data_IF_718292288277
#
_entry.id   IF_718292288277
#
_cell.length_a   1.000
_cell.length_b   1.000
_cell.length_c   1.000
_cell.angle_alpha   90.00
_cell.angle_beta   90.00
_cell.angle_gamma   90.00
#
_symmetry.space_group_name_H-M   'P 1'
#
loop_
_entity.id
_entity.type
_entity.pdbx_description
1 polymer ?
#
# COMPACT_ATOMS: atom_id res chain seq x y z
N UNK A 1 31.40 14.64 -4.51
CA UNK A 1 31.65 15.46 -5.53
C UNK A 1 30.43 16.53 -5.48
N UNK A 2 31.30 17.48 -5.57
CA UNK A 2 30.60 18.82 -5.27
C UNK A 2 29.95 19.37 -6.90
N UNK A 3 28.46 19.49 -6.61
CA UNK A 3 27.42 19.76 -7.67
C UNK A 3 27.67 21.33 -7.98
N UNK A 4 27.77 21.27 -9.56
CA UNK A 4 28.18 22.18 -10.15
C UNK A 4 26.81 23.25 -10.12
N UNK A 5 26.98 24.57 -10.12
CA UNK A 5 25.72 25.76 -9.70
C UNK A 5 25.00 25.56 -11.28
N UNK A 6 24.04 24.82 -11.26
CA UNK A 6 23.04 24.59 -12.47
C UNK A 6 21.94 25.46 -13.12
N UNK A 7 22.00 26.76 -13.71
CA UNK A 7 21.35 27.77 -14.28
C UNK A 7 19.93 28.40 -13.27
N UNK A 8 19.49 29.02 -14.41
CA UNK A 8 18.07 30.18 -13.13
C UNK A 8 17.80 29.25 -13.06
N UNK A 9 16.63 29.18 -11.38
CA UNK A 9 16.13 27.96 -10.50
C UNK A 9 15.09 27.91 -11.41
N UNK A 10 14.70 26.66 -11.74
CA UNK A 10 13.29 26.03 -11.94
C UNK A 10 12.78 26.22 -11.10
N UNK A 11 11.15 26.51 -11.12
CA UNK A 11 10.62 26.61 -9.87
C UNK A 11 9.83 25.12 -9.55
N UNK A 12 9.62 25.36 -8.24
CA UNK A 12 9.71 23.79 -7.77
C UNK A 12 8.37 22.89 -8.40
N UNK A 13 7.32 23.66 -8.84
CA UNK A 13 6.42 22.92 -9.86
C UNK A 13 7.50 22.54 -11.33
N UNK A 14 7.96 23.05 -11.91
CA UNK A 14 9.17 22.09 -12.82
C UNK A 14 9.67 21.77 -13.11
N UNK A 15 10.22 21.45 -11.85
CA UNK A 15 10.96 19.81 -11.66
C UNK A 15 10.30 18.49 -11.12
N UNK A 16 8.94 19.09 -10.81
CA UNK A 16 7.69 18.11 -10.63
C UNK A 16 6.94 17.25 -12.17
N UNK A 17 6.62 18.39 -12.71
CA UNK A 17 6.13 18.23 -14.09
C UNK A 17 7.43 18.00 -15.12
N UNK A 18 8.57 18.16 -14.93
CA UNK A 18 9.09 17.35 -15.69
C UNK A 18 9.80 15.94 -15.54
N UNK A 19 9.72 15.89 -14.18
CA UNK A 19 9.49 14.49 -13.54
C UNK A 19 8.20 13.46 -14.33
N UNK A 20 6.79 14.12 -13.88
CA UNK A 20 5.52 14.12 -14.48
C UNK A 20 5.82 13.25 -16.04
N UNK A 21 6.27 14.44 -16.78
CA UNK A 21 6.87 14.21 -18.38
C UNK A 21 7.34 12.97 -18.95
N UNK A 22 8.57 13.11 -17.64
CA UNK A 22 9.04 11.81 -18.16
C UNK A 22 8.64 10.09 -17.26
N UNK A 23 7.72 10.07 -16.35
CA UNK A 23 7.05 9.04 -16.45
C UNK A 23 6.07 9.14 -17.43
N UNK A 24 5.14 10.17 -17.79
CA UNK A 24 4.39 9.31 -19.30
C UNK A 24 5.75 9.02 -20.74
N UNK A 25 6.79 9.08 -20.88
CA UNK A 25 7.24 9.03 -21.53
C UNK A 25 8.04 7.61 -21.34
N UNK A 26 8.52 7.31 -20.14
CA UNK A 26 8.48 5.85 -19.88
C UNK A 26 7.30 4.91 -19.99
N UNK A 27 6.13 5.55 -19.66
CA UNK A 27 5.03 4.27 -20.07
C UNK A 27 4.84 3.90 -21.62
N UNK A 28 5.30 5.34 -22.42
CA UNK A 28 4.76 5.22 -24.12
C UNK A 28 5.51 4.21 -24.47
N UNK A 29 7.04 4.43 -24.04
CA UNK A 29 8.50 3.56 -24.60
C UNK A 29 7.96 1.98 -24.37
N UNK A 30 6.94 1.50 -23.20
CA UNK A 30 7.11 0.12 -22.44
C UNK A 30 5.59 -0.70 -23.33
N UNK A 31 5.76 -0.51 -24.78
CA UNK A 31 4.35 -1.35 -24.56
C UNK A 31 4.90 -2.40 -26.14
N UNK A 32 4.10 -3.54 -25.57
CA UNK A 32 2.98 -3.97 -26.36
C UNK A 32 2.08 -3.42 -25.21
N UNK A 33 1.10 -3.59 -26.10
CA UNK A 33 -0.92 -3.29 -25.13
C UNK A 33 -0.41 -3.45 -23.97
N UNK A 34 -0.89 -2.82 -23.05
CA UNK A 34 -1.12 -3.18 -21.81
C UNK A 34 -1.82 -4.85 -22.06
N UNK A 35 -2.23 -5.80 -21.81
CA UNK A 35 -3.33 -6.72 -21.82
C UNK A 35 -4.44 -6.22 -21.29
N UNK A 36 -5.62 -5.60 -22.13
CA UNK A 36 -6.53 -5.28 -22.05
C UNK A 36 -7.37 -6.21 -20.94
N UNK A 37 -7.01 -6.88 -20.36
CA UNK A 37 -7.31 -7.67 -18.95
C UNK A 37 -6.98 -6.05 -17.62
N UNK A 38 -8.21 -5.16 -18.18
CA UNK A 38 -8.38 -4.95 -17.14
C UNK A 38 -9.79 -5.87 -16.15
N UNK A 39 -8.89 -6.19 -14.96
CA UNK A 39 -9.26 -7.74 -14.83
C UNK A 39 -10.73 -7.56 -14.27
N UNK A 40 -11.40 -8.71 -15.81
CA UNK A 40 -13.06 -8.70 -15.54
C UNK A 40 -13.03 -9.39 -14.27
N UNK A 41 -14.11 -8.51 -13.21
CA UNK A 41 -14.01 -8.50 -12.09
C UNK A 41 -15.02 -9.54 -11.95
N UNK A 42 -14.12 -10.67 -11.62
CA UNK A 42 -15.41 -12.34 -11.75
C UNK A 42 -16.92 -11.70 -11.08
N UNK A 43 -17.56 -12.12 -12.27
CA UNK A 43 -19.02 -12.36 -11.36
C UNK A 43 -19.42 -13.20 -10.36
N UNK A 44 -20.62 -12.05 -9.23
CA UNK A 44 -20.64 -13.24 -8.32
C UNK A 44 -21.11 -14.66 -8.69
N UNK A 45 -21.41 -14.75 -9.85
CA UNK A 45 -21.94 -16.19 -10.68
C UNK A 45 -20.57 -17.25 -10.87
N UNK A 46 -19.57 -16.77 -11.36
CA UNK A 46 -18.45 -17.48 -11.79
C UNK A 46 -17.57 -17.59 -10.44
N UNK A 47 -17.62 -16.80 -9.12
CA UNK A 47 -17.09 -16.99 -8.42
C UNK A 47 -18.05 -17.97 -7.45
N UNK A 48 -19.32 -18.44 -7.59
CA UNK A 48 -19.84 -19.17 -7.18
C UNK A 48 -19.87 -20.80 -7.66
N UNK A 49 -19.84 -20.55 -8.85
CA UNK A 49 -19.33 -21.98 -10.06
C UNK A 49 -17.89 -21.79 -9.06
N UNK A 50 -16.97 -21.57 -9.16
CA UNK A 50 -15.63 -22.01 -8.74
C UNK A 50 -15.71 -22.85 -7.61
N UNK A 51 -16.43 -22.01 -6.48
CA UNK A 51 -16.66 -22.37 -5.44
C UNK A 51 -17.32 -23.76 -5.21
N UNK A 52 -18.11 -24.12 -5.97
CA UNK A 52 -19.08 -25.29 -6.09
C UNK A 52 -18.44 -26.07 -6.80
N UNK A 53 -17.41 -25.94 -8.12
CA UNK A 53 -16.33 -27.15 -8.73
C UNK A 53 -15.33 -27.93 -7.35
N UNK A 54 -15.11 -27.10 -6.65
CA UNK A 54 -13.92 -27.62 -5.32
C UNK A 54 -14.72 -28.22 -4.11
N UNK A 55 -16.42 -28.04 -4.25
CA UNK A 55 -16.80 -28.89 -3.40
C UNK A 55 -17.69 -30.12 -4.38
N UNK A 56 -17.69 -29.80 -5.60
CA UNK A 56 -17.92 -31.21 -6.11
C UNK A 56 -16.85 -32.19 -5.96
N UNK A 57 -15.52 -31.90 -6.68
CA UNK A 57 -14.03 -32.41 -6.17
C UNK A 57 -14.36 -32.82 -5.13
N UNK A 58 -14.11 -32.39 -4.06
CA UNK A 58 -14.39 -33.09 -2.33
C UNK A 58 -15.28 -34.11 -2.25
N UNK A 59 -16.54 -33.91 -3.03
CA UNK A 59 -17.56 -34.73 -2.67
C UNK A 59 -17.18 -36.14 -3.40
N UNK A 60 -16.70 -36.13 -4.58
CA UNK A 60 -16.40 -37.02 -5.92
C UNK A 60 -14.90 -37.85 -5.24
N UNK A 61 -14.45 -36.70 -4.64
CA UNK A 61 -12.74 -37.99 -3.92
C UNK A 61 -13.66 -38.51 -2.56
N UNK A 62 -14.37 -38.23 -1.90
CA UNK A 62 -14.93 -38.91 -1.04
C UNK A 62 -15.82 -40.05 -1.23
N UNK A 63 -16.78 -39.90 -2.03
CA UNK A 63 -16.93 -40.70 -2.69
C UNK A 63 -16.17 -42.25 -3.69
N UNK A 64 -15.04 -41.96 -4.04
CA UNK A 64 -14.14 -42.72 -4.20
C UNK A 64 -13.46 -43.28 -3.25
N UNK A 65 -13.76 -43.31 -1.78
CA UNK A 65 -13.62 -43.30 -0.37
C UNK A 65 -11.85 -43.08 -0.44
N UNK A 66 -11.00 -41.63 -1.20
CA UNK A 66 -10.49 -41.33 -1.17
C UNK A 66 -9.99 -40.08 -0.17
N UNK A 67 -8.89 -39.71 0.21
CA UNK A 67 -8.83 -38.25 1.33
C UNK A 67 -8.87 -36.86 0.08
N UNK A 68 -9.89 -36.54 0.38
CA UNK A 68 -10.08 -34.77 -0.42
C UNK A 68 -8.49 -34.45 -0.08
N UNK A 69 -8.37 -33.36 -0.79
CA UNK A 69 -6.77 -32.56 -0.73
C UNK A 69 -6.90 -31.11 -1.06
N UNK A 70 -6.73 -29.95 -0.70
CA UNK A 70 -6.35 -28.73 -1.55
C UNK A 70 -5.17 -28.81 -2.25
N UNK A 71 -4.98 -28.41 -3.24
CA UNK A 71 -3.79 -27.77 -3.71
C UNK A 71 -3.68 -26.20 -4.35
N UNK A 72 -2.43 -25.90 -3.06
CA UNK A 72 -2.67 -24.21 -2.60
C UNK A 72 -0.80 -24.21 -3.37
N UNK A 73 -1.34 -23.18 -4.32
CA UNK A 73 -0.03 -22.44 -4.44
C UNK A 73 0.86 -21.68 -3.69
N UNK A 74 2.23 -22.02 -3.47
CA UNK A 74 3.14 -21.43 -2.15
C UNK A 74 3.55 -20.23 -2.79
N UNK A 75 2.85 -19.27 -1.63
CA UNK A 75 2.77 -17.91 -1.54
C UNK A 75 4.51 -17.12 -0.60
N UNK A 76 4.32 -18.25 0.15
CA UNK A 76 5.39 -18.05 0.77
C UNK A 76 7.14 -17.83 0.67
N UNK A 77 7.29 -18.49 -0.60
CA UNK A 77 8.39 -18.88 -1.27
C UNK A 77 9.15 -17.36 -2.28
N UNK A 78 10.67 -17.14 -2.29
CA UNK A 78 10.98 -16.33 -2.99
C UNK A 78 10.58 -17.11 -4.50
N UNK A 79 10.98 -17.91 -4.38
CA UNK A 79 11.60 -19.02 -5.66
C UNK A 79 10.02 -19.20 -6.42
N UNK A 80 8.79 -18.84 -5.96
CA UNK A 80 7.49 -18.69 -6.80
C UNK A 80 7.65 -17.38 -6.74
N UNK A 81 8.31 -16.43 -6.86
CA UNK A 81 7.92 -15.01 -6.76
C UNK A 81 9.03 -14.73 -7.67
N UNK A 82 8.44 -13.85 -9.18
CA UNK A 82 9.55 -13.14 -10.28
C UNK A 82 9.33 -11.59 -9.83
N UNK A 83 10.42 -11.23 -10.23
CA UNK A 83 10.09 -9.53 -9.98
C UNK A 83 9.81 -8.94 -11.27
N UNK A 84 9.49 -8.05 -11.48
CA UNK A 84 9.35 -7.14 -12.74
C UNK A 84 8.86 -5.79 -12.56
N UNK A 85 10.07 -5.11 -12.99
CA UNK A 85 10.18 -3.99 -12.75
C UNK A 85 8.76 -2.86 -13.07
N UNK A 86 7.95 -2.80 -13.58
CA UNK A 86 7.08 -2.39 -14.08
C UNK A 86 5.57 -2.76 -13.18
N UNK A 87 5.92 -4.16 -12.57
CA UNK A 87 4.62 -4.57 -11.92
C UNK A 87 5.02 -4.66 -10.25
N UNK A 88 6.05 -4.91 -10.38
CA UNK A 88 6.92 -5.72 -8.71
C UNK A 88 6.84 -6.88 -8.73
N UNK A 89 6.47 -7.22 -7.23
CA UNK A 89 6.43 -9.04 -7.46
C UNK A 89 5.06 -9.87 -8.04
N UNK A 90 5.64 -10.48 -8.74
CA UNK A 90 4.54 -11.37 -9.02
C UNK A 90 4.98 -12.90 -8.82
N UNK A 91 3.65 -13.28 -8.94
CA UNK A 91 3.86 -15.02 -8.77
C UNK A 91 3.91 -15.85 -9.90
N UNK A 92 4.86 -17.02 -10.40
CA UNK A 92 5.30 -17.35 -11.17
C UNK A 92 3.90 -18.23 -11.59
N UNK A 93 4.07 -18.34 -12.88
CA UNK A 93 2.91 -19.71 -13.30
C UNK A 93 3.12 -20.90 -12.97
N UNK A 94 4.20 -21.16 -13.35
CA UNK A 94 4.21 -22.75 -12.46
C UNK A 94 4.96 -22.68 -11.19
N UNK A 95 4.30 -22.16 -10.08
CA UNK A 95 4.63 -22.00 -8.62
C UNK A 95 4.39 -23.59 -8.22
N UNK A 96 5.62 -23.99 -6.94
CA UNK A 96 5.40 -25.22 -6.15
C UNK A 96 3.99 -24.96 -4.98
N UNK A 97 3.51 -25.86 -5.38
CA UNK A 97 2.14 -26.03 -5.07
C UNK A 97 2.21 -26.81 -3.36
N UNK A 98 1.56 -26.37 -2.24
CA UNK A 98 1.56 -27.31 -1.27
C UNK A 98 -0.10 -28.01 -1.13
N UNK A 99 0.30 -29.17 -0.99
CA UNK A 99 -1.23 -30.02 -0.28
C UNK A 99 -1.36 -30.24 1.05
N UNK A 100 -3.06 -29.55 0.87
CA UNK A 100 -3.68 -29.54 2.13
C UNK A 100 -4.49 -30.85 2.68
N UNK A 101 -4.22 -32.25 2.70
CA UNK A 101 -4.87 -33.23 3.20
C UNK A 101 -6.03 -33.14 4.24
N UNK A 102 -6.99 -33.79 3.94
CA UNK A 102 -8.19 -33.90 5.49
C UNK A 102 -7.91 -34.73 5.95
N UNK A 103 -6.86 -36.09 5.27
CA UNK A 103 -6.28 -37.35 6.29
C UNK A 103 -5.29 -37.29 7.29
N UNK A 104 -4.64 -36.05 7.10
CA UNK A 104 -2.97 -35.68 7.85
C UNK A 104 -3.48 -35.13 9.02
N UNK A 105 -2.83 -35.85 10.39
CA UNK A 105 -3.13 -34.73 11.13
C UNK A 105 -2.09 -33.35 11.25
N UNK A 106 -1.59 -33.03 10.92
CA UNK A 106 -0.57 -31.79 10.00
C UNK A 106 -1.51 -31.12 9.60
N UNK A 107 -2.45 -31.61 8.60
CA UNK A 107 -3.26 -30.65 7.66
C UNK A 107 -4.93 -30.33 7.75
N UNK A 108 -5.53 -31.36 8.47
CA UNK A 108 -6.46 -31.52 8.78
C UNK A 108 -7.48 -30.40 9.35
N UNK A 109 -6.51 -30.16 10.53
CA UNK A 109 -7.21 -28.54 10.93
C UNK A 109 -7.66 -27.11 9.62
N UNK A 110 -6.42 -27.11 8.87
CA UNK A 110 -5.86 -26.00 8.07
C UNK A 110 -7.43 -26.56 6.78
N UNK A 111 -7.51 -27.93 6.08
CA UNK A 111 -8.52 -28.05 5.62
C UNK A 111 -9.96 -27.89 5.77
N UNK A 112 -10.24 -28.33 7.13
CA UNK A 112 -11.91 -27.55 7.39
C UNK A 112 -11.60 -26.32 7.72
N UNK A 113 -10.61 -25.37 8.31
CA UNK A 113 -11.02 -23.99 8.06
C UNK A 113 -10.86 -23.47 6.99
N UNK A 114 -10.27 -24.48 5.92
CA UNK A 114 -10.22 -23.55 4.52
C UNK A 114 -12.21 -24.25 4.00
N UNK A 115 -12.59 -25.57 4.01
CA UNK A 115 -14.09 -25.09 3.77
C UNK A 115 -14.90 -24.48 4.82
N UNK A 116 -14.66 -24.28 5.77
CA UNK A 116 -15.49 -23.45 6.77
C UNK A 116 -15.29 -22.03 6.32
N UNK A 117 -14.37 -21.38 6.07
CA UNK A 117 -14.44 -20.28 5.09
C UNK A 117 -15.11 -20.22 3.74
N UNK A 118 -14.29 -21.35 2.78
CA UNK A 118 -15.10 -21.33 1.42
C UNK A 118 -16.81 -21.13 1.47
N UNK A 119 -17.29 -21.87 2.46
CA UNK A 119 -18.68 -21.93 3.18
C UNK A 119 -19.26 -20.50 3.44
N UNK A 120 -18.72 -19.78 4.41
CA UNK A 120 -19.18 -18.32 4.67
C UNK A 120 -18.86 -17.35 3.14
N UNK A 121 -17.76 -17.34 2.32
CA UNK A 121 -17.92 -16.85 1.53
C UNK A 121 -18.81 -17.11 0.18
N UNK A 122 -19.39 -18.23 -0.03
CA UNK A 122 -20.10 -18.38 -0.87
C UNK A 122 -22.08 -18.39 -0.31
N UNK A 123 -21.97 -18.18 1.40
CA UNK A 123 -23.26 -17.15 1.77
C UNK A 123 -23.09 -15.72 1.51
N UNK A 124 -21.86 -15.12 1.65
CA UNK A 124 -21.90 -13.53 1.37
C UNK A 124 -21.80 -13.45 -0.12
N UNK A 125 -21.21 -14.18 -0.49
CA UNK A 125 -21.68 -14.12 -2.38
C UNK A 125 -22.97 -14.35 -2.66
N UNK A 126 -23.75 -15.44 -2.46
CA UNK A 126 -24.71 -15.94 -2.77
C UNK A 126 -26.03 -14.58 -2.25
N UNK A 127 -25.80 -13.74 -0.97
CA UNK A 127 -26.56 -13.30 0.04
C UNK A 127 -26.45 -11.41 -0.47
N UNK A 128 -25.46 -11.33 -1.49
CA UNK A 128 -25.07 -10.31 -1.69
C UNK A 128 -24.45 -9.57 -0.54
N UNK A 129 -23.94 -9.97 0.55
CA UNK A 129 -23.43 -9.12 1.68
C UNK A 129 -22.00 -9.60 1.66
N UNK A 130 -21.90 -8.45 2.66
CA UNK A 130 -19.66 -8.48 2.73
C UNK A 130 -19.79 -8.43 4.04
N UNK A 131 -18.66 -8.97 4.16
CA UNK A 131 -18.06 -9.07 5.92
C UNK A 131 -16.60 -8.89 5.95
N UNK A 132 -16.12 -8.38 6.56
CA UNK A 132 -14.35 -8.15 7.26
C UNK A 132 -13.93 -9.16 7.81
N UNK A 133 -12.47 -9.28 7.43
CA UNK A 133 -11.64 -10.57 7.74
C UNK A 133 -11.86 -10.53 9.25
N UNK A 134 -12.46 -9.49 10.26
CA UNK A 134 -12.43 -9.66 11.34
C UNK A 134 -13.80 -10.38 11.51
N UNK A 135 -15.09 -10.08 11.06
CA UNK A 135 -16.33 -10.28 10.95
C UNK A 135 -15.84 -11.88 11.37
N UNK A 136 -15.65 -12.83 9.85
CA UNK A 136 -15.46 -14.04 9.68
C UNK A 136 -14.60 -14.32 11.18
N UNK A 137 -13.46 -13.86 11.38
CA UNK A 137 -12.85 -14.48 12.99
C UNK A 137 -13.57 -14.59 14.22
N UNK A 138 -14.59 -13.19 14.37
CA UNK A 138 -15.54 -13.32 15.51
C UNK A 138 -16.26 -14.54 15.19
N UNK A 139 -17.24 -14.59 13.81
CA UNK A 139 -17.66 -15.93 13.88
C UNK A 139 -18.05 -17.31 14.54
N UNK A 140 -16.42 -17.33 14.49
CA UNK A 140 -15.81 -18.52 15.51
C UNK A 140 -14.65 -18.84 15.93
N UNK A 141 -14.19 -17.76 16.97
CA UNK A 141 -12.98 -17.27 17.47
C UNK A 141 -11.67 -18.26 17.84
N UNK A 142 -12.71 -19.67 18.79
CA UNK A 142 -11.66 -20.84 19.23
C UNK A 142 -11.40 -21.64 18.21
N UNK A 143 -12.46 -21.44 17.29
CA UNK A 143 -12.10 -22.29 16.15
C UNK A 143 -10.85 -22.07 15.09
N UNK A 144 -10.52 -20.59 14.70
CA UNK A 144 -9.76 -20.17 14.07
C UNK A 144 -8.40 -19.91 15.00
N UNK A 145 -8.52 -19.33 16.16
CA UNK A 145 -7.45 -19.69 17.38
C UNK A 145 -6.54 -17.74 17.31
N UNK A 146 -6.34 -17.31 15.91
CA UNK A 146 -5.80 -15.78 15.51
C UNK A 146 -6.04 -15.80 14.35
N UNK A 147 -6.31 -14.27 14.15
CA UNK A 147 -7.00 -13.38 13.06
C UNK A 147 -5.68 -14.13 12.10
N UNK A 148 -4.70 -13.88 12.46
CA UNK A 148 -3.86 -14.37 10.47
C UNK A 148 -3.80 -15.26 10.01
N UNK A 149 -4.72 -16.48 11.28
CA UNK A 149 -5.31 -17.74 10.27
C UNK A 149 -5.67 -17.70 9.71
N UNK A 150 -7.07 -16.43 9.43
CA UNK A 150 -8.15 -16.11 8.76
C UNK A 150 -7.36 -15.70 7.64
N UNK A 151 -6.67 -14.16 8.07
CA UNK A 151 -6.09 -13.54 6.86
C UNK A 151 -5.02 -14.58 5.55
N UNK A 152 -4.78 -15.53 6.46
CA UNK A 152 -3.90 -16.24 5.66
C UNK A 152 -4.95 -17.38 4.34
N UNK A 153 -6.11 -18.07 5.11
CA UNK A 153 -6.51 -18.64 4.52
C UNK A 153 -7.62 -17.93 3.76
N UNK A 154 -8.09 -16.70 3.81
CA UNK A 154 -8.38 -15.57 2.69
C UNK A 154 -7.92 -15.96 1.82
N UNK A 155 -6.47 -15.58 1.80
CA UNK A 155 -5.25 -15.03 0.73
C UNK A 155 -4.76 -16.38 -0.14
N UNK A 156 -5.06 -17.49 0.70
CA UNK A 156 -4.65 -18.87 -0.24
C UNK A 156 -5.89 -19.11 -1.10
N UNK A 157 -7.37 -19.08 -0.54
CA UNK A 157 -8.62 -18.87 -1.40
C UNK A 157 -8.21 -17.63 -2.46
N UNK A 158 -7.94 -16.76 -2.40
CA UNK A 158 -8.01 -15.29 -3.45
C UNK A 158 -7.25 -16.28 -4.55
N UNK A 159 -6.10 -16.66 -4.08
CA UNK A 159 -5.06 -17.41 -5.31
C UNK A 159 -5.65 -18.53 -5.61
N UNK A 160 -6.00 -19.70 -5.00
CA UNK A 160 -6.93 -20.95 -5.31
C UNK A 160 -7.74 -20.23 -6.43
N UNK A 161 -8.58 -19.87 -6.53
CA UNK A 161 -9.78 -19.06 -7.26
C UNK A 161 -8.77 -18.12 -8.39
N UNK A 162 -8.62 -17.76 -8.16
CA UNK A 162 -7.49 -16.66 -8.84
C UNK A 162 -8.78 -15.38 -9.41
N UNK A 163 -9.22 -14.85 -8.35
CA UNK A 163 -10.24 -13.67 -7.83
C UNK A 163 -9.97 -12.60 -6.69
N UNK A 164 -9.60 -11.71 -7.18
CA UNK A 164 -9.54 -10.44 -5.80
C UNK A 164 -10.22 -10.49 -4.93
N UNK A 165 -10.04 -10.40 -3.21
CA UNK A 165 -10.69 -10.73 -2.04
C UNK A 165 -12.06 -9.75 -2.60
N UNK A 166 -11.90 -9.07 -2.83
CA UNK A 166 -13.26 -8.31 -3.12
C UNK A 166 -14.29 -8.97 -3.83
N UNK A 167 -13.99 -9.91 -4.89
CA UNK A 167 -15.38 -10.21 -5.41
C UNK A 167 -15.62 -11.72 -4.27
N UNK A 168 -14.96 -11.96 -3.56
CA UNK A 168 -15.18 -12.79 -2.22
C UNK A 168 -15.80 -12.36 -1.08
N UNK A 169 -16.30 -11.17 -1.36
CA UNK A 169 -17.01 -10.18 -1.02
C UNK A 169 -16.28 -10.23 1.06
N UNK A 170 -15.14 -10.16 0.56
CA UNK A 170 -14.50 -10.02 1.84
C UNK A 170 -13.81 -8.31 1.84
N UNK A 171 -14.29 -7.79 2.78
CA UNK A 171 -14.13 -6.54 3.01
C UNK A 171 -12.34 -6.38 3.34
N UNK A 172 -11.53 -5.25 3.35
CA UNK A 172 -10.80 -4.52 4.37
C UNK A 172 -11.10 -3.48 4.72
N UNK A 173 -10.33 -4.03 6.03
CA UNK A 173 -10.71 -2.57 7.05
C UNK A 173 -9.76 -1.40 6.92
N UNK A 174 -10.37 -0.17 6.38
CA UNK A 174 -9.51 0.95 5.75
C UNK A 174 -8.93 1.39 7.26
N UNK A 175 -7.59 1.85 7.43
CA UNK A 175 -7.52 2.29 8.38
C UNK A 175 -6.28 3.81 8.04
N UNK A 176 -6.12 3.69 6.75
CA UNK A 176 -5.21 4.92 6.01
C UNK A 176 -6.23 6.31 6.23
N UNK A 177 -5.40 7.00 6.12
CA UNK A 177 -5.74 8.45 5.93
C UNK A 177 -5.38 9.48 4.35
N UNK A 178 -6.12 10.22 4.46
CA UNK A 178 -5.73 10.99 3.05
C UNK A 178 -6.51 12.91 3.10
N UNK A 179 -5.15 13.63 2.87
CA UNK A 179 -5.73 14.56 2.91
C UNK A 179 -5.21 15.55 1.48
N UNK A 180 -5.30 16.70 1.72
CA UNK A 180 -5.20 17.37 0.23
C UNK A 180 -6.06 17.65 -0.83
N UNK A 181 -5.36 17.99 -2.04
CA UNK A 181 -6.21 18.60 -3.15
C UNK A 181 -6.47 17.22 -3.89
N UNK A 182 -7.84 16.30 -3.31
CA UNK A 182 -8.67 15.81 -3.97
C UNK A 182 -10.40 15.66 -3.75
N UNK A 183 -10.84 15.45 -4.87
CA UNK A 183 -12.46 15.58 -4.79
C UNK A 183 -12.72 14.22 -5.21
N UNK A 184 -13.91 13.31 -4.75
CA UNK A 184 -14.45 12.15 -5.17
C UNK A 184 -15.98 12.35 -4.94
N UNK A 185 -16.91 11.40 -5.36
CA UNK A 185 -18.34 10.46 -5.12
C UNK A 185 -18.10 9.31 -4.82
N UNK A 186 -18.59 8.87 -3.51
CA UNK A 186 -18.84 7.34 -3.11
C UNK A 186 -19.62 6.87 -3.82
N UNK A 187 -19.71 5.80 -3.81
CA UNK A 187 -21.12 4.39 -4.47
C UNK A 187 -22.34 5.23 -4.53
N UNK A 188 -22.40 5.48 -2.84
CA UNK A 188 -24.02 6.21 -2.37
C UNK A 188 -24.32 7.52 -2.53
N UNK A 189 -23.19 8.49 -3.51
CA UNK A 189 -23.87 9.39 -4.52
C UNK A 189 -23.24 10.75 -3.31
N UNK A 190 -22.63 10.00 -2.00
CA UNK A 190 -21.49 11.20 -1.14
C UNK A 190 -20.52 11.92 -1.81
N UNK A 191 -20.61 13.10 -1.55
CA UNK A 191 -19.37 14.10 -2.45
C UNK A 191 -18.02 14.79 -1.31
N UNK A 192 -16.84 13.58 -1.31
CA UNK A 192 -16.17 14.04 -0.67
C UNK A 192 -14.85 15.10 -1.02
N UNK A 193 -14.63 16.24 -0.14
CA UNK A 193 -13.29 16.98 -0.44
C UNK A 193 -12.56 17.17 0.73
N UNK A 194 -11.01 16.23 0.09
CA UNK A 194 -9.91 16.09 1.23
C UNK A 194 -9.44 17.15 1.61
N UNK A 195 -9.51 18.24 0.76
CA UNK A 195 -9.25 19.67 1.01
C UNK A 195 -8.93 19.87 2.27
N UNK A 196 -7.13 20.85 2.51
CA UNK A 196 -6.40 20.50 4.00
C UNK A 196 -6.87 22.29 4.14
N UNK A 197 -8.60 22.73 4.57
CA UNK A 197 -8.58 23.24 5.26
C UNK A 197 -10.04 23.40 6.55
N UNK A 198 -10.67 24.47 6.89
CA UNK A 198 -11.47 24.13 8.08
C UNK A 198 -12.83 23.59 7.48
N UNK A 199 -12.66 22.67 6.57
CA UNK A 199 -13.80 22.26 6.25
C UNK A 199 -13.35 20.83 4.53
N UNK A 200 -12.76 19.91 5.86
CA UNK A 200 -12.99 18.48 5.27
C UNK A 200 -14.90 18.06 5.42
N UNK A 201 -15.42 18.38 4.03
CA UNK A 201 -16.54 18.44 4.20
C UNK A 201 -17.33 16.49 3.49
N UNK A 202 -18.08 16.52 3.80
CA UNK A 202 -18.57 15.38 3.29
C UNK A 202 -19.78 15.57 3.06
N UNK A 203 -20.02 16.07 2.32
CA UNK A 203 -21.72 16.63 2.24
C UNK A 203 -22.26 15.66 1.25
N UNK A 204 -23.68 15.36 2.24
CA UNK A 204 -24.47 14.18 1.73
C UNK A 204 -25.72 14.59 1.08
N UNK A 205 -25.98 16.76 1.30
CA UNK A 205 -27.19 17.04 0.45
C UNK A 205 -27.14 18.07 -0.60
N UNK A 206 -27.39 18.49 -1.57
CA UNK A 206 -27.13 19.25 -2.39
C UNK A 206 -27.80 20.93 -1.76
N UNK A 207 -28.02 21.35 -0.59
CA UNK A 207 -28.08 22.60 -0.44
C UNK A 207 -28.15 23.39 1.18
N UNK A 208 -26.57 23.98 1.23
CA UNK A 208 -27.11 25.05 2.40
C UNK A 208 -25.44 25.34 2.24
N UNK A 209 -24.80 26.31 1.92
CA UNK A 209 -23.58 26.83 2.40
C UNK A 209 -23.85 28.60 2.96
N UNK A 210 -23.73 28.21 4.63
CA UNK A 210 -24.33 29.29 5.35
C UNK A 210 -23.51 29.26 6.60
N UNK A 211 -22.46 29.40 7.17
CA UNK A 211 -21.64 29.84 8.35
C UNK A 211 -20.28 29.77 8.10
N UNK A 212 -19.76 31.08 8.69
CA UNK A 212 -18.48 30.97 8.72
C UNK A 212 -17.38 30.03 10.13
N UNK A 213 -16.79 29.39 9.45
CA UNK A 213 -16.54 27.97 10.48
C UNK A 213 -15.85 29.18 11.69
N UNK A 214 -16.29 28.52 12.99
CA UNK A 214 -15.99 28.81 14.27
C UNK A 214 -14.22 28.74 14.42
N UNK A 215 -13.71 29.89 15.35
CA UNK A 215 -12.21 29.49 15.05
C UNK A 215 -11.60 28.82 16.18
N UNK A 216 -11.53 27.15 15.98
CA UNK A 216 -10.75 26.46 16.50
C UNK A 216 -11.07 24.84 16.35
N UNK A 217 -11.14 24.79 14.72
CA UNK A 217 -11.97 23.98 13.97
C UNK A 217 -10.21 23.21 13.41
N UNK A 218 -9.81 21.77 14.24
CA UNK A 218 -8.82 20.91 13.50
C UNK A 218 -8.74 20.66 12.30
N UNK A 219 -7.54 20.75 11.88
CA UNK A 219 -7.55 20.00 10.11
C UNK A 219 -7.90 19.05 10.18
N UNK A 220 -8.74 18.12 9.66
CA UNK A 220 -8.80 17.03 9.96
C UNK A 220 -8.57 16.62 8.59
N UNK A 221 -7.71 15.38 8.33
CA UNK A 221 -7.88 14.43 7.44
C UNK A 221 -8.85 13.21 7.09
N UNK A 222 -9.45 13.07 5.92
CA UNK A 222 -10.49 11.91 5.51
C UNK A 222 -10.23 10.48 5.39
N UNK A 223 -10.80 9.36 6.43
CA UNK A 223 -10.56 8.90 6.23
C UNK A 223 -10.78 7.73 4.43
N UNK A 224 -9.71 6.88 4.61
CA UNK A 224 -9.62 6.46 3.13
C UNK A 224 -10.83 5.05 2.95
N UNK A 225 -11.55 5.77 1.69
CA UNK A 225 -12.71 4.91 1.49
C UNK A 225 -12.37 3.16 2.02
N UNK A 226 -13.52 2.44 2.45
CA UNK A 226 -13.40 1.05 1.65
C UNK A 226 -14.00 0.59 0.68
N UNK A 227 -14.34 1.75 0.00
CA UNK A 227 -14.73 0.69 -1.28
C UNK A 227 -13.71 1.83 -2.58
N UNK A 228 -12.71 1.28 -2.80
CA UNK A 228 -12.00 2.18 -3.81
C UNK A 228 -12.38 2.48 -5.19
N UNK A 229 -12.81 1.07 -5.81
CA UNK A 229 -13.35 0.69 -6.92
C UNK A 229 -14.35 1.24 -7.04
N UNK A 230 -15.49 1.53 -6.65
CA UNK A 230 -16.76 2.50 -6.35
C UNK A 230 -16.75 3.66 -6.06
N UNK A 231 -15.44 4.57 -6.46
CA UNK A 231 -15.29 5.77 -6.71
C UNK A 231 -15.76 6.27 -7.78
N UNK A 232 -16.20 7.46 -7.99
CA UNK A 232 -16.59 8.04 -9.17
C UNK A 232 -16.00 9.11 -9.08
N UNK A 233 -16.00 10.25 -10.56
CA UNK A 233 -15.92 11.63 -10.68
C UNK A 233 -14.33 12.30 -9.43
N UNK A 234 -13.61 11.24 -9.62
CA UNK A 234 -12.02 11.73 -9.18
C UNK A 234 -11.39 13.02 -9.87
N UNK A 235 -11.00 14.37 -8.82
CA UNK A 235 -10.92 15.56 -9.69
C UNK A 235 -10.03 15.33 -8.49
N UNK A 236 -8.11 15.93 -9.01
CA UNK A 236 -7.40 16.75 -8.26
C UNK A 236 -6.43 17.48 -9.33
N UNK A 237 -5.97 18.78 -8.69
CA UNK A 237 -4.97 19.56 -9.87
C UNK A 237 -3.72 19.36 -8.78
N UNK A 238 -3.62 17.97 -8.06
CA UNK A 238 -2.43 18.08 -7.14
C UNK A 238 -1.03 17.21 -7.82
N UNK A 239 -0.22 18.32 -7.87
CA UNK A 239 1.51 18.24 -8.63
C UNK A 239 2.27 17.06 -8.35
N UNK A 240 1.69 16.35 -6.89
CA UNK A 240 2.67 15.11 -6.34
C UNK A 240 1.76 15.12 -5.12
N UNK A 241 1.79 13.02 -5.22
CA UNK A 241 1.78 12.47 -4.18
C UNK A 241 2.37 12.62 -2.62
N UNK A 242 2.26 12.88 -1.75
CA UNK A 242 3.18 12.43 -0.07
C UNK A 242 2.63 11.17 0.62
N UNK A 243 3.59 10.12 0.42
CA UNK A 243 3.00 9.01 1.40
C UNK A 243 3.83 9.60 2.57
N UNK A 244 3.42 9.25 3.88
CA UNK A 244 3.78 9.60 5.16
C UNK A 244 3.44 8.36 5.69
N UNK A 245 4.63 7.47 6.08
CA UNK A 245 4.53 6.28 7.53
C UNK A 245 3.96 6.55 8.53
N UNK A 246 4.03 7.38 9.48
CA UNK A 246 4.00 7.41 10.26
C UNK A 246 2.92 8.43 10.67
N UNK A 247 1.37 8.07 11.51
CA UNK A 247 0.37 9.07 11.56
C UNK A 247 0.88 10.56 12.29
N UNK A 248 1.82 10.08 13.46
CA UNK A 248 2.31 11.35 14.07
C UNK A 248 3.06 12.52 13.54
N UNK A 249 3.62 11.65 12.54
CA UNK A 249 4.28 12.78 11.51
C UNK A 249 3.49 13.21 10.48
N UNK A 250 2.34 12.55 10.11
CA UNK A 250 0.58 12.84 8.85
C UNK A 250 -0.02 13.92 9.57
N UNK A 251 0.06 14.14 11.24
CA UNK A 251 -0.96 14.71 11.27
C UNK A 251 -0.05 16.19 11.89
N UNK A 252 1.24 16.20 12.40
CA UNK A 252 2.28 17.28 12.43
C UNK A 252 1.99 17.84 10.98
N UNK A 253 2.70 17.40 9.77
CA UNK A 253 2.35 18.32 8.41
C UNK A 253 0.92 18.82 8.03
N UNK A 254 -0.12 18.04 9.05
CA UNK A 254 -1.35 19.01 9.07
C UNK A 254 -1.37 20.45 9.51
N UNK A 255 -1.06 19.79 10.65
CA UNK A 255 -1.08 21.24 12.07
C UNK A 255 0.27 22.20 11.63
N UNK A 256 1.00 22.16 10.58
CA UNK A 256 1.98 22.76 10.00
C UNK A 256 1.75 23.72 8.88
N UNK A 257 -0.13 22.68 8.20
CA UNK A 257 -0.28 23.36 7.30
C UNK A 257 0.12 23.35 5.85
N UNK A 258 0.90 21.88 6.12
CA UNK A 258 2.06 21.60 4.54
C UNK A 258 1.36 21.67 3.13
N UNK A 259 -0.01 20.77 3.52
CA UNK A 259 -0.60 20.86 1.65
C UNK A 259 -1.00 22.08 1.65
N UNK A 260 -1.33 23.37 1.84
CA UNK A 260 -1.29 24.48 1.90
C UNK A 260 0.13 25.22 1.29
N UNK A 261 0.99 24.85 1.90
CA UNK A 261 2.19 25.36 1.77
C UNK A 261 2.81 25.07 0.27
N UNK A 262 3.00 23.50 0.34
CA UNK A 262 3.22 23.03 -0.92
C UNK A 262 2.40 22.73 -2.11
N UNK A 263 1.07 23.40 -1.96
CA UNK A 263 -0.40 23.01 -2.55
C UNK A 263 0.06 23.33 -4.63
N UNK A 264 -0.45 22.59 -5.13
CA UNK A 264 -1.36 21.47 -4.89
C UNK A 264 -0.61 20.17 -4.52
N UNK A 265 -1.11 19.36 -3.77
CA UNK A 265 -0.66 18.02 -3.21
C UNK A 265 -1.44 17.42 -2.89
N UNK A 266 -1.36 16.18 -2.52
CA UNK A 266 -1.91 15.11 -1.96
C UNK A 266 -1.24 14.38 -1.00
N UNK A 267 -1.74 14.42 0.40
CA UNK A 267 -1.07 13.40 1.15
C UNK A 267 -1.49 11.64 1.93
N UNK A 268 -0.99 11.22 2.20
CA UNK A 268 -1.66 9.53 2.47
C UNK A 268 -0.95 9.09 3.22
N UNK A 269 -1.32 8.41 4.55
CA UNK A 269 -1.18 7.71 5.30
C UNK A 269 -1.63 6.42 5.37
N UNK A 270 -0.29 5.58 5.46
CA UNK A 270 -1.24 3.72 6.03
C UNK A 270 -1.20 3.83 7.22
N UNK A 271 -0.33 4.05 8.37
CA UNK A 271 -0.49 4.51 9.80
C UNK A 271 0.59 3.24 9.95
N UNK A 272 2.09 3.35 9.26
CA UNK A 272 2.72 1.80 9.83
C UNK A 272 2.34 1.51 7.79
N UNK A 273 3.03 0.01 7.82
CA UNK A 273 2.35 -0.79 6.73
C UNK A 273 0.88 -0.49 6.67
N UNK A 274 0.84 -0.17 5.18
CA UNK A 274 -0.54 0.01 4.62
C UNK A 274 -1.39 -1.26 4.16
N UNK A 275 -2.47 -0.76 4.59
CA UNK A 275 -3.95 -1.74 4.09
C UNK A 275 -4.09 -2.10 2.87
N UNK A 276 -4.78 -2.49 2.44
CA UNK A 276 -5.59 -3.06 0.92
C UNK A 276 -5.94 -1.39 0.20
N UNK A 277 -6.89 -1.26 1.18
CA UNK A 277 -7.59 -0.28 0.47
C UNK A 277 -6.69 1.55 0.42
N UNK A 278 -5.39 1.71 0.90
CA UNK A 278 -4.80 2.58 1.07
C UNK A 278 -3.76 2.50 -0.24
N UNK A 279 -3.30 0.89 -0.67
CA UNK A 279 -2.85 0.97 -1.33
C UNK A 279 -3.28 0.55 -2.61
N UNK A 280 -4.85 0.55 -3.07
CA UNK A 280 -5.90 0.57 -4.36
C UNK A 280 -5.70 1.92 -4.47
N UNK A 281 -6.00 3.13 -3.62
CA UNK A 281 -6.31 4.34 -3.62
C UNK A 281 -5.36 5.01 -4.07
N UNK A 282 -3.81 4.66 -3.32
CA UNK A 282 -2.62 5.24 -3.83
C UNK A 282 -2.60 4.68 -5.60
N UNK A 283 -2.90 3.28 -5.68
CA UNK A 283 -2.55 2.95 -7.52
C UNK A 283 -3.42 3.88 -8.15
N UNK A 284 -4.61 3.89 -7.75
CA UNK A 284 -5.83 4.60 -8.50
C UNK A 284 -5.76 5.57 -8.94
N UNK A 285 -5.34 6.54 -7.95
CA UNK A 285 -4.76 7.88 -8.23
C UNK A 285 -3.45 8.34 -9.39
N UNK A 286 -2.25 7.06 -9.11
CA UNK A 286 -1.31 6.92 -9.82
C UNK A 286 -1.93 6.79 -11.08
N UNK A 287 -2.89 5.66 -11.51
CA UNK A 287 -3.28 5.32 -12.83
C UNK A 287 -3.95 5.94 -13.63
N UNK A 288 -4.82 7.26 -13.13
CA UNK A 288 -5.43 8.27 -13.71
C UNK A 288 -4.79 9.66 -13.87
N UNK A 289 -4.20 10.06 -13.40
CA UNK A 289 -3.79 11.16 -13.36
C UNK A 289 -1.72 11.06 -13.13
N UNK A 290 -0.88 10.35 -12.84
CA UNK A 290 0.57 9.85 -13.54
C UNK A 290 1.33 10.61 -12.57
N UNK A 291 -0.04 11.88 -10.92
CA UNK A 291 1.31 12.20 -10.34
C UNK A 291 2.42 11.71 -9.96
N UNK A 292 3.74 12.51 -9.60
CA UNK A 292 4.82 11.85 -8.56
C UNK A 292 4.34 11.62 -7.25
N UNK A 293 5.47 10.03 -7.07
CA UNK A 293 4.59 9.60 -5.53
C UNK A 293 5.85 9.55 -4.65
N UNK A 294 5.98 10.47 -3.80
CA UNK A 294 7.10 10.26 -2.74
C UNK A 294 6.97 9.37 -1.61
N UNK A 295 7.44 9.06 -1.00
CA UNK A 295 7.45 8.24 0.17
C UNK A 295 8.38 8.94 1.65
N UNK A 296 7.92 9.24 2.28
CA UNK A 296 8.50 9.71 3.95
C UNK A 296 8.02 8.67 4.64
N UNK A 297 9.38 8.04 4.84
CA UNK A 297 9.41 6.92 6.29
C UNK A 297 11.00 7.47 7.03
N UNK A 298 10.64 6.65 8.29
CA UNK A 298 11.54 6.23 9.11
C UNK A 298 13.24 5.85 8.59
N UNK A 299 14.34 6.43 8.85
CA UNK A 299 15.56 6.23 8.41
C UNK A 299 15.90 4.22 9.27
N UNK A 300 15.34 3.32 9.03
CA UNK A 300 14.99 2.20 9.48
C UNK A 300 14.74 1.31 8.61
N UNK A 301 15.19 -0.50 8.46
CA UNK A 301 14.80 -1.36 7.80
C UNK A 301 13.38 -1.60 7.56
N UNK A 302 12.27 -1.15 8.63
CA UNK A 302 10.61 -1.44 8.41
C UNK A 302 10.19 -0.09 7.70
N UNK A 303 11.10 1.04 7.49
CA UNK A 303 10.05 2.26 6.69
C UNK A 303 10.85 1.49 5.23
N UNK A 304 12.13 1.46 4.89
CA UNK A 304 12.39 0.80 3.78
C UNK A 304 11.22 -0.51 3.36
N UNK A 305 11.02 -1.28 4.17
CA UNK A 305 9.81 -1.85 4.23
C UNK A 305 8.46 -1.83 3.84
N UNK A 306 7.93 -0.70 3.82
CA UNK A 306 6.48 0.08 3.87
C UNK A 306 6.94 0.40 2.53
N UNK A 307 7.96 0.87 2.60
CA UNK A 307 7.96 1.92 0.85
C UNK A 307 8.41 0.84 -0.20
N UNK A 308 8.74 -0.63 -0.19
CA UNK A 308 9.13 -1.71 -0.96
C UNK A 308 7.40 -1.93 -1.07
N UNK A 309 6.32 -2.14 -0.32
CA UNK A 309 5.14 -2.78 -0.48
C UNK A 309 4.41 -1.53 -1.45
N UNK A 310 4.61 -0.18 -0.82
CA UNK A 310 3.93 0.93 -2.23
C UNK A 310 4.34 0.43 -3.33
N UNK A 311 6.06 0.09 -3.69
CA UNK A 311 6.51 0.34 -5.34
C UNK A 311 6.31 -1.20 -5.87
N UNK A 312 6.53 -2.25 -5.09
CA UNK A 312 6.91 -3.47 -5.43
C UNK A 312 6.03 -4.75 -4.91
N UNK A 313 5.44 -4.55 -3.86
CA UNK A 313 4.20 -4.91 -3.31
C UNK A 313 4.89 -6.40 -1.88
N UNK A 314 3.43 -6.92 -1.82
CA UNK A 314 4.14 -8.13 -1.01
C UNK A 314 4.02 -9.11 -1.32
N UNK A 315 5.02 -10.17 -0.79
CA UNK A 315 5.22 -11.29 -1.15
C UNK A 315 3.82 -12.25 -0.89
N UNK A 316 2.81 -11.90 0.32
CA UNK A 316 1.37 -12.74 0.58
C UNK A 316 0.60 -12.02 -0.36
N UNK A 317 0.65 -10.68 -1.15
CA UNK A 317 -0.16 -10.69 -1.75
C UNK A 317 0.54 -10.35 -3.29
N UNK A 318 1.40 -11.05 -4.01
CA UNK A 318 2.15 -10.80 -5.56
C UNK A 318 0.80 -11.57 -6.24
N UNK A 319 0.03 -12.53 -5.94
CA UNK A 319 -1.41 -12.69 -6.63
C UNK A 319 -2.13 -11.10 -7.24
N UNK A 320 -2.25 -10.07 -6.05
CA UNK A 320 -2.90 -8.93 -6.34
C UNK A 320 -1.97 -7.70 -6.94
N UNK A 321 -0.53 -7.81 -7.36
CA UNK A 321 0.36 -7.26 -6.96
C UNK A 321 0.04 -6.22 -8.09
N UNK A 322 -0.25 -6.39 -9.51
CA UNK A 322 -0.55 -5.20 -10.68
C UNK A 322 -1.72 -4.57 -10.53
N UNK A 323 -2.87 -4.58 -9.33
CA UNK A 323 -3.84 -3.55 -8.46
C UNK A 323 -3.26 -2.92 -7.19
N UNK A 324 -2.01 -3.15 -7.49
CA UNK A 324 -1.40 -2.74 -5.65
C UNK A 324 -0.02 -1.88 -5.58
N UNK A 325 0.88 -1.87 -6.81
CA UNK A 325 1.85 -1.27 -7.13
C UNK A 325 2.14 -0.20 -7.83
N UNK A 326 2.78 0.84 -7.12
CA UNK A 326 3.22 2.10 -7.75
C UNK A 326 4.68 2.36 -8.27
N UNK A 327 4.99 1.69 -9.18
CA UNK A 327 6.58 2.10 -9.67
C UNK A 327 6.91 2.78 -9.94
N UNK A 328 6.47 4.41 -9.90
CA UNK A 328 7.31 5.38 -9.89
C UNK A 328 7.40 5.68 -8.43
N UNK A 329 7.14 4.94 -7.14
CA UNK A 329 7.31 5.58 -5.90
C UNK A 329 8.68 6.01 -5.96
N UNK A 330 8.93 7.04 -4.92
CA UNK A 330 10.54 8.08 -5.04
C UNK A 330 10.71 7.76 -3.50
N UNK A 331 11.79 7.62 -3.27
CA UNK A 331 12.16 7.38 -1.51
C UNK A 331 12.56 9.22 -1.58
N UNK A 332 12.16 9.87 -0.58
CA UNK A 332 11.91 11.29 -0.39
C UNK A 332 12.89 11.47 1.19
N UNK A 333 12.65 10.93 2.16
CA UNK A 333 13.44 10.54 2.99
C UNK A 333 12.52 9.78 4.10
N UNK A 334 13.22 10.01 5.83
CA UNK A 334 14.44 10.44 6.27
C UNK A 334 15.66 9.71 5.22
N UNK A 335 16.76 9.84 4.77
CA UNK A 335 17.85 9.01 4.30
C UNK A 335 19.13 8.75 5.29
N UNK A 336 19.43 7.60 5.30
CA UNK A 336 20.61 7.61 5.95
C UNK A 336 21.92 8.31 5.54
N UNK A 337 21.66 8.92 4.44
CA UNK A 337 22.57 10.38 3.77
C UNK A 337 22.26 11.44 4.49
N UNK A 338 21.24 11.56 4.97
CA UNK A 338 20.71 12.43 5.31
C UNK A 338 20.89 12.85 7.02
N UNK A 339 20.88 11.88 7.56
CA UNK A 339 21.29 11.76 8.89
C UNK A 339 23.09 12.94 9.24
N UNK A 340 23.60 12.09 8.18
CA UNK A 340 25.29 12.85 8.21
C UNK A 340 25.49 14.13 7.54
N UNK A 341 24.62 14.34 6.74
CA UNK A 341 24.23 15.59 5.73
C UNK A 341 23.85 16.62 6.78
N UNK A 342 22.74 16.34 7.69
CA UNK A 342 21.85 17.35 8.76
C UNK A 342 22.75 17.53 9.91
N UNK A 343 23.98 16.84 10.30
CA UNK A 343 24.75 16.53 11.52
C UNK A 343 23.54 16.15 12.69
N UNK A 344 22.65 15.05 12.59
CA UNK A 344 21.68 14.84 13.80
C UNK A 344 22.49 14.68 14.44
N UNK A 345 21.86 14.99 15.78
CA UNK A 345 22.77 14.55 17.57
C UNK A 345 22.60 13.17 17.56
N UNK A 346 23.75 12.50 17.86
CA UNK A 346 24.25 11.09 18.48
C UNK A 346 23.25 10.69 19.22
N UNK A 347 22.61 11.72 20.34
CA UNK A 347 21.73 11.29 21.35
C UNK A 347 20.21 10.76 20.53
N UNK A 348 20.12 11.56 19.20
CA UNK A 348 18.33 11.35 18.99
C UNK A 348 18.75 10.04 17.91
N UNK A 349 19.51 9.70 17.91
CA UNK A 349 20.15 8.57 17.12
C UNK A 349 19.77 7.18 17.68
N UNK A 350 19.04 5.74 17.33
CA UNK A 350 19.07 4.96 18.21
C UNK A 350 19.54 3.29 17.26
N UNK A 351 20.59 2.58 18.44
CA UNK A 351 21.63 1.72 17.75
C UNK A 351 20.15 0.67 16.99
N UNK A 352 20.74 -0.35 15.97
CA UNK A 352 20.17 -0.85 15.18
C UNK A 352 20.15 -2.28 16.37
N UNK A 353 19.10 -2.87 16.17
CA UNK A 353 18.68 -4.31 17.18
C UNK A 353 19.09 -5.36 16.39
N UNK A 354 20.00 -6.69 16.65
CA UNK A 354 19.70 -8.09 15.89
C UNK A 354 18.98 -8.62 14.84
N UNK A 355 17.42 -7.66 15.46
CA UNK A 355 16.16 -7.97 14.22
C UNK A 355 16.35 -6.94 13.49
N UNK A 356 16.46 -6.06 13.61
CA UNK A 356 16.74 -4.51 12.23
C UNK A 356 18.04 -5.29 11.70
N UNK A 357 19.16 -5.71 11.75
CA UNK A 357 20.39 -6.10 11.04
C UNK A 357 19.34 -7.29 10.37
N UNK A 358 19.15 -8.31 10.63
CA UNK A 358 18.93 -9.24 10.15
C UNK A 358 17.45 -9.06 9.11
N UNK A 359 16.58 -8.17 9.18
CA UNK A 359 15.73 -7.39 8.41
C UNK A 359 16.50 -6.72 7.02
N UNK A 360 17.67 -5.65 7.43
CA UNK A 360 18.25 -5.73 6.42
C UNK A 360 19.10 -6.04 5.26
N UNK A 361 19.48 -6.93 6.35
CA UNK A 361 20.24 -8.22 5.47
C UNK A 361 19.79 -8.55 4.60
N UNK A 362 17.89 -9.00 4.93
CA UNK A 362 17.39 -9.71 4.24
C UNK A 362 16.66 -8.64 3.26
N UNK A 363 16.89 -7.55 3.43
CA UNK A 363 15.90 -6.66 2.08
C UNK A 363 17.12 -6.37 1.11
N UNK A 364 18.68 -6.51 1.31
CA UNK A 364 19.45 -5.96 0.91
C UNK A 364 19.97 -7.27 -0.47
N UNK A 365 19.34 -8.58 0.01
CA UNK A 365 19.17 -10.06 -0.99
C UNK A 365 17.99 -10.03 -1.63
N UNK A 366 17.54 -9.11 -1.73
CA UNK A 366 15.75 -9.21 -2.57
C UNK A 366 16.52 -8.45 -4.02
N UNK A 367 15.48 -9.28 -5.19
CA UNK A 367 16.23 -9.03 -6.23
C UNK A 367 15.67 -7.52 -6.72
N UNK A 368 14.95 -6.89 -6.48
CA UNK A 368 14.86 -5.32 -6.94
C UNK A 368 15.46 -4.32 -6.69
N UNK A 369 16.35 -4.51 -5.05
CA UNK A 369 17.68 -3.77 -4.67
C UNK A 369 18.61 -3.93 -6.22
N UNK A 370 19.04 -4.79 -6.55
CA UNK A 370 20.17 -4.68 -7.42
C UNK A 370 19.34 -3.79 -8.85
N UNK A 371 18.11 -3.45 -8.99
CA UNK A 371 18.00 -2.51 -9.86
C UNK A 371 17.63 -1.20 -9.26
N UNK A 372 18.05 -0.85 -7.98
CA UNK A 372 18.25 0.35 -7.15
C UNK A 372 19.36 0.94 -6.76
N UNK A 373 20.24 0.88 -7.44
CA UNK A 373 21.83 1.37 -6.65
C UNK A 373 22.04 2.19 -5.81
N UNK A 374 21.17 3.47 -5.65
CA UNK A 374 20.96 4.42 -5.24
C UNK A 374 20.36 4.21 -3.74
N UNK A 375 19.55 3.24 -3.72
CA UNK A 375 18.71 2.39 -2.30
C UNK A 375 19.76 1.21 -1.67
N UNK A 376 20.32 1.32 -2.56
CA UNK A 376 21.33 -0.13 -2.15
C UNK A 376 22.67 0.59 -1.04
N UNK A 377 23.01 1.74 -1.78
CA UNK A 377 24.11 2.50 -0.37
C UNK A 377 23.28 3.16 -0.04
N UNK A 378 22.16 3.49 0.39
CA UNK A 378 21.72 4.08 1.71
C UNK A 378 22.18 2.93 2.58
N UNK A 379 20.98 1.81 2.39
CA UNK A 379 21.52 0.49 2.84
C UNK A 379 22.41 0.03 3.77
N UNK A 380 23.42 0.63 2.76
CA UNK A 380 24.69 0.48 3.42
C UNK A 380 25.42 0.65 3.99
N UNK A 381 24.96 2.44 4.05
CA UNK A 381 25.52 3.42 5.02
C UNK A 381 24.87 2.91 6.35
N UNK A 382 23.63 2.77 6.26
CA UNK A 382 22.83 2.29 7.37
C UNK A 382 23.50 1.29 8.14
N UNK A 383 23.59 -0.17 7.37
CA UNK A 383 24.37 -1.04 8.02
C UNK A 383 25.83 -0.91 8.80
N UNK A 384 26.43 0.59 7.71
CA UNK A 384 27.61 0.74 8.54
C UNK A 384 27.96 1.45 9.66
N UNK A 385 27.03 2.45 9.82
CA UNK A 385 26.57 3.26 10.93
C UNK A 385 26.62 2.81 11.93
N UNK A 386 25.34 1.26 12.01
CA UNK A 386 24.87 0.72 12.69
C UNK A 386 23.63 1.63 13.66
N UNK A 387 23.14 2.47 13.21
CA UNK A 387 22.08 3.79 13.45
C UNK A 387 20.91 3.72 12.64
N UNK A 388 19.94 3.63 12.81
CA UNK A 388 18.62 4.25 12.94
C UNK A 388 18.30 5.40 13.27
N UNK A 389 17.26 6.16 12.37
CA UNK A 389 16.93 7.44 12.58
C UNK A 389 15.19 7.48 12.76
N UNK A 390 14.43 7.68 13.73
CA UNK A 390 12.69 8.55 13.24
C UNK A 390 12.86 9.55 12.65
N UNK A 391 11.93 9.80 12.00
CA UNK A 391 11.75 11.38 10.99
C UNK A 391 11.54 12.49 12.77
N UNK A 392 11.33 12.41 13.55
CA UNK A 392 10.98 12.85 14.80
C UNK A 392 12.74 13.51 15.02
N UNK A 393 14.00 12.76 14.48
CA UNK A 393 15.02 13.23 15.15
C UNK A 393 15.34 14.44 14.48
N UNK A 394 14.64 14.78 13.39
CA UNK A 394 14.56 16.08 12.67
C UNK A 394 14.47 17.44 13.56
N UNK A 395 13.19 16.81 14.72
CA UNK A 395 13.11 17.66 15.63
C UNK A 395 14.39 18.47 16.47
N UNK A 396 15.30 17.97 16.74
CA UNK A 396 16.22 18.16 17.30
C UNK A 396 17.39 20.05 16.81
N UNK A 397 16.83 19.87 15.63
CA UNK A 397 17.29 21.09 14.64
C UNK A 397 16.70 21.94 14.60
N UNK A 398 15.22 21.85 14.34
CA UNK A 398 13.91 22.75 14.98
C UNK A 398 12.60 22.38 15.51
N UNK A 399 11.62 22.87 15.59
CA UNK A 399 10.81 22.05 15.77
C UNK A 399 9.87 21.77 14.58
N UNK A 400 9.76 22.58 13.72
CA UNK A 400 8.64 22.59 12.34
C UNK A 400 9.86 22.31 10.99
N UNK A 401 11.24 21.91 10.98
CA UNK A 401 12.21 21.83 10.64
C UNK A 401 11.97 20.63 9.25
N UNK A 402 11.37 20.00 9.80
CA UNK A 402 10.44 18.73 8.59
C UNK A 402 9.57 19.46 7.63
N UNK A 403 8.69 20.35 7.91
CA UNK A 403 7.75 21.09 7.36
C UNK A 403 8.01 22.39 6.42
N UNK A 404 9.32 23.08 7.10
CA UNK A 404 9.07 24.68 6.22
C UNK A 404 11.34 24.20 5.83
N UNK A 405 11.77 23.45 5.92
CA UNK A 405 13.23 23.28 5.20
C UNK A 405 13.31 21.73 4.97
N UNK A 406 13.11 20.90 5.51
CA UNK A 406 13.60 19.39 5.07
C UNK A 406 12.59 19.08 3.81
N UNK A 407 11.38 19.32 3.95
CA UNK A 407 10.72 18.69 2.56
C UNK A 407 10.49 19.93 1.50
N UNK A 408 10.41 20.81 1.64
CA UNK A 408 10.57 22.26 0.55
C UNK A 408 11.80 21.70 -0.16
N UNK A 409 12.96 21.77 0.54
CA UNK A 409 14.22 21.78 -0.10
C UNK A 409 14.80 20.32 -0.44
N UNK A 410 13.74 19.53 -0.26
CA UNK A 410 14.26 17.96 -0.60
C UNK A 410 13.40 18.14 -1.84
N UNK A 411 12.01 18.26 -2.13
CA UNK A 411 11.04 18.42 -3.33
C UNK A 411 11.73 19.31 -4.13
N UNK A 412 12.29 20.58 -3.90
CA UNK A 412 12.91 21.48 -5.09
C UNK A 412 13.83 21.48 -5.58
N UNK A 413 14.63 20.51 -5.08
CA UNK A 413 16.49 20.21 -5.69
C UNK A 413 16.00 18.93 -5.76
N UNK A 414 15.59 18.36 -6.13
CA UNK A 414 15.60 17.01 -6.47
C UNK A 414 15.93 15.77 -5.51
N UNK A 415 15.62 16.09 -4.25
CA UNK A 415 16.84 15.12 -3.28
C UNK A 415 16.34 13.60 -3.24
N UNK A 416 14.97 13.21 -3.41
CA UNK A 416 15.07 11.95 -3.63
C UNK A 416 15.35 10.71 -4.78
N UNK A 417 15.09 9.35 -4.55
CA UNK A 417 15.68 8.56 -5.17
C UNK A 417 14.88 7.55 -5.70
#
# INVERSE_FOLDING_TARGET
MAFAPMGPEASFFEVLDRHRASLLAALSKGSPEPPVQGTRTASSSEVLASIENIIQDVVTTLARNEAPAFIIDNRSSWENIKFDDTVGLQMVSHCTTRKIKSDSPKSVKKFALILKILSMIYKLVQSNTYATKRDIYYTDSQLFGNQSVVDNIIDDISCMLKVPRRSLHILSTSKGLIAGSLRFTEEDGTRVSCACGASALVCREPQSWMGPPSSQERRQAIAVPSNIQGLRNLITDAKFLLIVEKDATFQRLLDDNFCNKMSPCIMVTGKGIPDLNTRLLVKKLWDLFHIPVFTLVDADPHGIEIMCIYKYGSMSMSFEAHNLTVPAVRWLGLLPSDINRLNIPKDSLIPLTKRDQMKLDSILKRPYVTCQPFWRKEMEMMADSRMKAEIQALTSLSSDYLSRVYLPNKLKFGGWI
#
